data_IF_067492008823
#
_entry.id   IF_067492008823
#
_cell.length_a   1.000
_cell.length_b   1.000
_cell.length_c   1.000
_cell.angle_alpha   90.00
_cell.angle_beta   90.00
_cell.angle_gamma   90.00
#
_symmetry.space_group_name_H-M   'P 1'
#
loop_
_entity.id
_entity.type
_entity.pdbx_description
1 polymer ?
#
# COMPACT_ATOMS: atom_id res chain seq x y z
N UNK A 1 -0.36 -5.64 10.41
CA UNK A 1 0.73 -5.43 10.49
C UNK A 1 1.63 -4.51 9.75
N UNK A 2 1.53 -4.88 8.10
CA UNK A 2 1.99 -4.38 6.86
C UNK A 2 1.23 -3.23 6.85
N UNK A 3 -0.10 -3.40 6.54
CA UNK A 3 -1.01 -1.89 6.13
C UNK A 3 -0.62 -0.91 7.29
N UNK A 4 -0.39 -1.20 9.09
CA UNK A 4 -0.21 -0.15 9.80
C UNK A 4 0.94 0.21 9.50
N UNK A 5 2.32 -0.41 9.07
CA UNK A 5 3.23 0.10 8.63
C UNK A 5 3.03 1.21 7.42
N UNK A 6 2.65 0.97 6.10
CA UNK A 6 1.85 1.69 5.21
C UNK A 6 1.33 3.27 5.56
N UNK A 7 0.17 2.62 6.55
CA UNK A 7 -0.60 3.82 7.39
C UNK A 7 0.44 4.75 7.78
N UNK A 8 1.71 4.54 8.59
CA UNK A 8 2.54 5.25 9.43
C UNK A 8 3.71 5.56 8.24
N UNK A 9 3.91 5.31 7.47
CA UNK A 9 4.81 5.95 6.23
C UNK A 9 3.74 6.89 5.30
N UNK A 10 2.92 6.96 5.05
CA UNK A 10 1.75 7.60 4.64
C UNK A 10 1.61 8.95 5.31
N UNK A 11 1.33 8.49 6.88
CA UNK A 11 1.47 9.46 7.71
C UNK A 11 2.44 10.64 8.10
N UNK A 12 3.88 9.73 7.51
CA UNK A 12 5.61 10.40 7.59
C UNK A 12 5.19 11.47 6.60
N UNK A 13 5.06 11.14 4.98
CA UNK A 13 4.84 11.41 3.54
C UNK A 13 3.78 13.29 3.99
N UNK A 14 2.34 12.52 4.43
CA UNK A 14 1.81 13.67 4.98
C UNK A 14 1.85 14.75 5.42
N UNK A 15 2.75 14.16 6.56
CA UNK A 15 3.32 15.15 7.34
C UNK A 15 4.60 16.48 7.27
N UNK A 16 4.75 16.24 6.13
CA UNK A 16 6.17 16.73 5.48
C UNK A 16 6.10 17.63 5.37
N UNK A 17 6.07 18.92 5.98
CA UNK A 17 6.31 20.26 5.28
C UNK A 17 7.70 20.50 4.44
N UNK A 18 8.68 19.76 5.12
CA UNK A 18 10.21 20.22 4.87
C UNK A 18 10.45 18.56 3.66
N UNK A 19 10.55 18.52 2.93
CA UNK A 19 10.58 17.07 2.17
C UNK A 19 11.86 15.84 2.80
N UNK A 20 13.36 16.84 2.93
CA UNK A 20 14.40 16.45 4.11
C UNK A 20 13.96 16.04 5.28
N UNK A 21 13.22 16.48 6.34
CA UNK A 21 12.71 16.04 7.47
C UNK A 21 11.61 14.64 7.28
N UNK A 22 11.23 14.80 6.14
CA UNK A 22 10.45 13.49 5.62
C UNK A 22 11.17 11.53 5.42
N UNK A 23 12.32 12.75 4.36
CA UNK A 23 13.60 11.96 3.86
C UNK A 23 14.55 10.71 5.41
N UNK A 24 14.70 11.91 6.28
CA UNK A 24 15.41 11.64 7.14
C UNK A 24 14.93 10.70 8.05
N UNK A 25 13.46 10.89 8.41
CA UNK A 25 12.31 9.88 8.89
C UNK A 25 12.25 8.53 7.70
N UNK A 26 12.14 8.92 6.98
CA UNK A 26 11.98 7.71 6.27
C UNK A 26 13.18 6.43 5.90
N UNK A 27 14.35 7.10 5.95
CA UNK A 27 15.91 6.46 6.18
C UNK A 27 15.84 5.87 7.59
N UNK A 28 14.98 6.10 8.45
CA UNK A 28 15.22 5.91 9.76
C UNK A 28 14.59 4.42 9.74
N UNK A 29 13.51 4.68 8.88
CA UNK A 29 12.76 3.40 9.19
C UNK A 29 12.85 2.23 8.31
N UNK A 30 13.71 2.96 7.32
CA UNK A 30 14.33 1.61 6.22
C UNK A 30 15.87 1.39 6.85
N UNK A 31 16.65 1.48 7.79
CA UNK A 31 17.61 1.20 8.76
C UNK A 31 16.89 0.42 9.74
N UNK A 32 15.90 0.60 10.60
CA UNK A 32 15.13 0.08 11.26
C UNK A 32 14.91 -1.43 11.05
N UNK A 33 14.51 -1.43 9.65
CA UNK A 33 13.90 -2.48 9.34
C UNK A 33 14.59 -3.68 8.49
N UNK A 34 15.90 -2.64 8.28
CA UNK A 34 17.26 -3.74 7.71
C UNK A 34 17.92 -4.24 9.21
N UNK A 35 17.70 -3.29 10.49
CA UNK A 35 18.36 -3.83 11.35
C UNK A 35 17.63 -5.65 12.06
N UNK A 36 18.05 -5.98 12.85
CA UNK A 36 18.01 -7.46 13.35
C UNK A 36 16.44 -6.39 14.81
N UNK A 37 15.65 -7.88 14.93
CA UNK A 37 14.49 -6.97 15.53
C UNK A 37 14.65 -6.74 17.12
N UNK A 38 15.68 -7.24 17.45
CA UNK A 38 16.07 -7.62 18.81
C UNK A 38 17.10 -6.17 19.33
N UNK A 39 16.92 -5.75 18.63
CA UNK A 39 17.37 -4.02 18.14
C UNK A 39 16.86 -2.96 18.56
N UNK A 40 15.64 -3.38 18.13
CA UNK A 40 14.72 -2.30 17.98
C UNK A 40 13.93 -1.61 19.03
N UNK A 41 13.63 -0.18 18.93
CA UNK A 41 13.33 0.76 19.81
C UNK A 41 11.94 0.24 20.67
N UNK A 42 11.44 -0.24 21.96
CA UNK A 42 10.19 -0.57 22.14
C UNK A 42 9.09 0.28 22.50
N UNK A 43 9.32 1.64 22.22
CA UNK A 43 8.36 2.63 22.00
C UNK A 43 7.62 2.71 21.04
N UNK A 44 7.51 2.22 19.53
CA UNK A 44 7.72 2.17 18.50
C UNK A 44 6.37 1.15 18.17
N UNK A 45 5.20 1.32 18.14
CA UNK A 45 3.88 0.07 17.95
C UNK A 45 3.84 -0.74 16.90
N UNK A 46 4.27 0.25 15.68
CA UNK A 46 4.52 -0.82 14.54
C UNK A 46 5.64 -1.55 14.41
N UNK A 47 6.82 -1.10 15.40
CA UNK A 47 7.91 -2.24 15.37
C UNK A 47 7.26 -3.20 16.01
N UNK A 48 6.82 -3.00 17.45
CA UNK A 48 6.51 -3.99 18.27
C UNK A 48 5.29 -5.09 17.46
N UNK A 49 4.41 -4.67 16.52
CA UNK A 49 3.48 -5.49 15.98
C UNK A 49 4.54 -6.02 14.55
N UNK A 50 5.20 -6.16 14.14
CA UNK A 50 6.35 -6.33 13.14
C UNK A 50 7.58 -7.17 13.66
N UNK A 51 7.63 -7.94 15.42
CA UNK A 51 8.52 -8.26 15.35
C UNK A 51 8.42 -9.55 15.44
N UNK A 52 7.76 -10.32 15.07
CA UNK A 52 7.23 -11.39 14.95
C UNK A 52 7.71 -11.73 13.47
N UNK A 53 8.34 -11.01 12.26
CA UNK A 53 8.70 -10.93 11.64
C UNK A 53 10.24 -11.68 11.09
N UNK A 54 10.58 -11.12 12.09
CA UNK A 54 12.25 -11.30 12.41
C UNK A 54 13.19 -10.84 11.32
N UNK A 55 13.92 -11.88 10.80
CA UNK A 55 14.89 -10.93 9.38
C UNK A 55 14.11 -10.75 8.03
N UNK A 56 12.71 -11.30 8.42
CA UNK A 56 11.87 -11.19 6.94
C UNK A 56 11.54 -9.69 6.74
N UNK A 57 11.29 -9.06 8.03
CA UNK A 57 11.20 -7.69 8.14
C UNK A 57 12.00 -6.25 7.43
N UNK A 58 13.46 -7.11 6.47
CA UNK A 58 13.93 -6.52 5.74
C UNK A 58 13.22 -6.51 4.41
N UNK A 59 12.59 -7.22 3.98
CA UNK A 59 11.17 -7.37 2.96
C UNK A 59 10.53 -6.49 2.84
N UNK A 60 10.44 -5.60 3.70
CA UNK A 60 9.45 -4.56 4.03
C UNK A 60 9.97 -3.02 3.29
N UNK A 61 11.09 -3.34 3.45
CA UNK A 61 12.09 -2.10 3.26
C UNK A 61 11.63 -1.44 1.86
N UNK A 62 11.30 -1.89 1.21
CA UNK A 62 10.74 -1.56 -0.17
C UNK A 62 9.90 -1.21 -0.45
N UNK A 63 8.66 -1.25 0.57
CA UNK A 63 7.60 -0.29 0.56
C UNK A 63 7.90 0.97 1.47
N UNK A 64 9.25 1.39 2.25
CA UNK A 64 9.83 2.89 2.54
C UNK A 64 10.16 3.40 1.77
N UNK A 65 10.83 2.96 0.75
CA UNK A 65 11.48 3.33 -0.73
C UNK A 65 10.30 3.49 -2.04
N UNK A 66 9.05 2.43 -1.41
CA UNK A 66 7.72 3.09 -2.44
C UNK A 66 7.07 4.77 -1.94
N UNK A 67 7.35 4.74 -0.63
CA UNK A 67 6.66 5.82 -0.04
C UNK A 67 7.73 6.96 -0.16
N UNK A 68 8.69 6.97 -0.15
CA UNK A 68 9.96 7.89 -0.37
C UNK A 68 9.99 8.49 -1.76
N UNK A 69 9.61 7.58 -2.60
CA UNK A 69 9.63 8.02 -4.67
C UNK A 69 8.06 9.02 -4.23
N UNK A 70 7.46 9.36 -3.54
CA UNK A 70 6.39 10.29 -3.61
C UNK A 70 6.69 11.60 -3.11
N UNK A 71 8.46 11.76 -2.58
CA UNK A 71 8.50 12.92 -1.93
C UNK A 71 9.21 13.57 -2.65
N UNK A 72 9.01 13.18 -4.21
CA UNK A 72 9.72 14.28 -5.46
C UNK A 72 8.96 15.37 -5.56
N UNK A 73 9.72 16.63 -6.29
CA UNK A 73 8.86 17.50 -6.80
C UNK A 73 7.84 17.67 -7.82
N UNK A 74 6.48 18.05 -7.19
CA UNK A 74 5.32 17.77 -7.90
C UNK A 74 5.57 18.50 -9.78
N UNK A 75 5.38 17.60 -10.76
CA UNK A 75 4.08 16.82 -10.68
C UNK A 75 4.89 15.79 -10.64
N UNK A 76 4.26 14.32 -10.28
CA UNK A 76 4.67 13.08 -9.95
C UNK A 76 5.15 12.60 -11.35
N UNK A 77 6.64 12.19 -11.39
CA UNK A 77 7.20 11.00 -12.36
C UNK A 77 6.36 9.96 -12.89
N UNK A 78 6.59 9.02 -13.78
CA UNK A 78 6.18 7.58 -13.95
C UNK A 78 6.71 7.19 -13.55
N UNK A 79 7.85 7.60 -13.29
CA UNK A 79 8.59 6.46 -12.65
C UNK A 79 8.62 6.64 -10.68
N UNK A 80 8.50 7.70 -10.20
CA UNK A 80 7.52 7.92 -8.74
C UNK A 80 6.28 7.00 -8.76
N UNK A 81 5.65 6.99 -9.30
CA UNK A 81 4.18 6.52 -9.47
C UNK A 81 4.81 4.56 -9.19
N UNK A 82 5.48 4.50 -10.67
CA UNK A 82 5.72 2.95 -10.27
C UNK A 82 6.70 2.49 -9.49
N UNK A 83 7.80 3.14 -8.82
CA UNK A 83 8.60 2.96 -7.53
C UNK A 83 7.56 2.89 -6.63
N UNK A 84 6.45 3.78 -6.20
CA UNK A 84 5.27 3.76 -5.27
C UNK A 84 4.82 2.17 -5.09
N UNK A 85 4.31 2.04 -6.67
CA UNK A 85 3.12 0.88 -6.95
C UNK A 85 4.49 -0.72 -6.65
N UNK A 86 5.66 -0.59 -7.06
CA UNK A 86 6.08 -1.38 -6.80
C UNK A 86 6.44 -1.60 -5.61
N UNK A 87 6.93 -0.85 -4.65
CA UNK A 87 7.54 -0.79 -2.80
C UNK A 87 5.75 -1.17 -2.47
N UNK A 88 4.94 -1.00 -2.62
CA UNK A 88 3.56 -1.47 -1.89
C UNK A 88 3.06 -2.88 -2.07
N UNK A 89 3.23 -3.27 -3.81
CA UNK A 89 2.89 -4.62 -4.14
C UNK A 89 3.66 -5.65 -3.55
N UNK A 90 5.45 -5.26 -3.33
CA UNK A 90 6.40 -6.20 -2.95
C UNK A 90 6.09 -6.44 -1.27
N UNK A 91 5.53 -5.37 -0.16
CA UNK A 91 5.16 -5.69 0.38
C UNK A 91 4.23 -6.73 0.83
N UNK A 92 3.02 -6.03 0.15
CA UNK A 92 1.99 -7.42 -0.31
C UNK A 92 2.50 -8.77 -0.22
N UNK A 93 3.05 -8.78 -0.95
CA UNK A 93 3.73 -10.16 -1.55
C UNK A 93 4.34 -11.10 -0.70
N UNK A 94 5.35 -9.95 0.15
CA UNK A 94 5.74 -10.32 1.57
C UNK A 94 5.04 -10.94 2.47
N UNK A 95 3.70 -10.23 2.84
CA UNK A 95 2.97 -10.58 3.82
C UNK A 95 2.02 -12.23 3.31
N UNK A 96 1.92 -12.53 1.77
CA UNK A 96 1.29 -13.79 1.47
C UNK A 96 2.01 -14.34 1.28
N UNK A 97 3.40 -14.13 0.98
CA UNK A 97 4.45 -15.32 1.44
C UNK A 97 4.71 -16.07 2.73
N UNK A 98 4.51 -15.05 3.49
CA UNK A 98 4.18 -15.31 5.21
C UNK A 98 3.29 -15.95 5.78
N UNK A 99 2.05 -16.31 4.91
CA UNK A 99 0.80 -16.54 5.37
C UNK A 99 0.47 -18.55 4.45
N UNK A 100 1.80 -18.36 3.63
CA UNK A 100 1.85 -19.67 2.87
C UNK A 100 0.61 -19.63 1.29
N UNK A 101 0.53 -17.90 0.71
CA UNK A 101 0.14 -17.81 -0.85
C UNK A 101 1.01 -17.60 -1.29
N UNK A 102 0.65 -18.41 -3.18
CA UNK A 102 1.51 -18.04 -4.10
C UNK A 102 1.76 -16.05 -4.42
N UNK A 103 2.78 -15.66 -4.87
CA UNK A 103 2.38 -14.23 -4.24
C UNK A 103 1.82 -13.67 -6.26
N UNK A 104 2.01 -14.22 -7.57
CA UNK A 104 1.46 -14.06 -8.62
C UNK A 104 0.05 -13.19 -8.45
N UNK A 105 -0.83 -13.76 -8.56
CA UNK A 105 -1.96 -13.14 -8.03
C UNK A 105 -1.76 -11.93 -7.17
N UNK A 106 -1.60 -12.02 -5.99
CA UNK A 106 -1.52 -11.35 -4.81
C UNK A 106 -1.13 -9.85 -5.21
N UNK A 107 0.19 -10.01 -6.05
CA UNK A 107 0.86 -9.02 -6.28
C UNK A 107 0.35 -7.98 -7.14
N UNK A 108 -0.56 -8.85 -8.25
CA UNK A 108 -1.38 -8.37 -9.08
C UNK A 108 -2.42 -7.28 -8.52
N UNK A 109 -3.63 -8.04 -7.94
CA UNK A 109 -4.34 -6.96 -7.21
C UNK A 109 -3.38 -5.74 -6.03
N UNK A 110 -2.32 -6.68 -5.29
CA UNK A 110 -1.87 -4.89 -4.63
C UNK A 110 -1.41 -3.74 -5.11
N UNK A 111 -1.09 -4.28 -6.64
CA UNK A 111 -0.41 -3.02 -7.86
C UNK A 111 -2.21 -2.43 -7.93
N UNK A 112 -2.84 -3.06 -8.49
CA UNK A 112 -4.11 -2.41 -9.11
C UNK A 112 -5.02 -1.64 -7.60
N UNK A 113 -4.73 -2.12 -6.31
CA UNK A 113 -4.73 -1.23 -5.45
C UNK A 113 -4.42 -0.36 -5.03
N UNK A 114 -3.07 -0.27 -4.80
CA UNK A 114 -1.82 0.69 -4.81
C UNK A 114 -2.12 1.70 -6.00
N UNK A 115 -2.44 1.19 -7.20
CA UNK A 115 -2.70 2.35 -7.97
C UNK A 115 -4.05 3.06 -7.68
N UNK A 116 -4.85 2.63 -7.60
CA UNK A 116 -6.43 2.86 -6.87
C UNK A 116 -6.75 4.09 -5.68
N UNK A 117 -5.80 3.40 -5.41
CA UNK A 117 -5.71 4.28 -3.72
C UNK A 117 -5.01 5.72 -3.98
N UNK A 118 -3.53 5.23 -4.40
CA UNK A 118 -3.12 6.66 -5.22
C UNK A 118 -3.86 7.44 -6.01
N UNK A 119 -4.38 7.03 -6.65
CA UNK A 119 -5.42 8.16 -7.88
C UNK A 119 -6.82 8.97 -6.69
N UNK A 120 -7.26 8.55 -5.87
CA UNK A 120 -8.07 9.03 -4.69
C UNK A 120 -7.60 9.57 -4.04
N UNK A 121 -6.28 9.64 -3.75
CA UNK A 121 -5.26 10.37 -3.19
C UNK A 121 -4.62 11.82 -3.51
N UNK A 122 -4.20 11.22 -4.94
CA UNK A 122 -4.01 12.60 -5.47
C UNK A 122 -5.10 13.96 -6.03
N UNK A 123 -4.33 15.53 -6.01
CA UNK A 123 -4.81 16.35 -5.71
C UNK A 123 -5.07 16.66 -7.50
N UNK A 124 -3.94 16.60 -8.23
CA UNK A 124 -3.84 17.00 -9.38
C UNK A 124 -4.51 16.01 -10.02
N UNK A 125 -5.52 16.68 -11.46
CA UNK A 125 -5.79 15.79 -12.32
C UNK A 125 -5.41 15.09 -13.42
N UNK A 126 -4.43 15.54 -13.42
CA UNK A 126 -3.35 14.47 -14.60
C UNK A 126 -2.52 13.75 -14.12
N UNK A 127 -2.20 13.51 -12.72
CA UNK A 127 -1.52 12.77 -12.01
C UNK A 127 -2.38 11.31 -11.49
N UNK A 128 -3.48 12.24 -11.27
CA UNK A 128 -4.89 11.38 -11.49
C UNK A 128 -5.53 10.48 -12.05
N UNK A 129 -5.20 11.15 -13.65
CA UNK A 129 -5.73 10.19 -14.30
C UNK A 129 -4.05 8.93 -14.98
N UNK A 130 -2.89 9.79 -15.24
CA UNK A 130 -1.58 8.76 -15.02
C UNK A 130 -2.20 7.70 -14.10
N UNK A 131 -2.17 7.88 -13.16
CA UNK A 131 -2.20 6.68 -12.41
C UNK A 131 -3.51 5.89 -12.58
N UNK A 132 -4.58 6.28 -12.92
CA UNK A 132 -6.06 5.69 -13.37
C UNK A 132 -5.52 4.68 -14.32
N UNK A 133 -4.95 5.31 -15.78
CA UNK A 133 -4.29 4.82 -16.45
C UNK A 133 -3.44 3.33 -16.92
N UNK A 134 -2.59 3.47 -15.43
CA UNK A 134 -1.63 2.12 -15.35
C UNK A 134 -2.66 1.15 -14.31
N UNK A 135 -4.10 1.33 -13.81
CA UNK A 135 -4.84 0.17 -13.33
C UNK A 135 -5.11 -0.82 -14.61
N UNK A 136 -4.38 -1.72 -14.30
CA UNK A 136 -4.85 -3.13 -14.94
C UNK A 136 -6.02 -3.51 -14.95
N UNK A 137 -6.47 -3.93 -16.05
CA UNK A 137 -7.75 -5.01 -16.69
C UNK A 137 -8.48 -6.18 -15.52
N UNK A 138 -7.33 -6.25 -14.77
CA UNK A 138 -7.28 -7.51 -13.60
C UNK A 138 -8.51 -7.60 -13.21
N UNK A 139 -9.27 -8.70 -13.71
CA UNK A 139 -10.72 -9.10 -13.13
C UNK A 139 -10.12 -9.39 -11.54
N UNK A 140 -10.54 -8.31 -10.39
CA UNK A 140 -10.39 -8.90 -9.18
C UNK A 140 -10.05 -10.31 -8.82
N UNK A 141 -9.03 -10.75 -9.03
CA UNK A 141 -8.80 -12.62 -9.01
C UNK A 141 -9.16 -12.61 -7.44
N UNK A 142 -9.86 -13.73 -7.46
CA UNK A 142 -10.37 -14.73 -6.71
C UNK A 142 -9.17 -15.18 -5.52
N UNK A 143 -8.65 -13.71 -4.89
CA UNK A 143 -7.54 -14.25 -3.63
C UNK A 143 -7.57 -15.23 -2.53
N UNK A 144 -6.62 -15.88 -2.36
CA UNK A 144 -7.07 -16.88 -0.95
C UNK A 144 -7.76 -16.25 -0.18
N UNK A 145 -8.68 -16.97 1.05
CA UNK A 145 -9.30 -16.64 2.14
C UNK A 145 -8.17 -15.86 3.15
N UNK A 146 -6.96 -15.99 3.00
CA UNK A 146 -6.03 -15.21 4.02
C UNK A 146 -5.55 -13.71 3.44
N UNK A 147 -5.89 -13.24 1.82
CA UNK A 147 -5.68 -12.51 1.24
C UNK A 147 -7.47 -11.49 1.00
N UNK A 148 -8.35 -12.27 1.42
CA UNK A 148 -9.50 -11.63 1.69
C UNK A 148 -9.84 -9.95 0.97
N UNK A 149 -9.09 -9.44 2.83
CA UNK A 149 -9.18 -8.01 2.97
C UNK A 149 -8.40 -7.35 1.96
N UNK A 150 -7.17 -7.76 1.30
CA UNK A 150 -6.46 -7.04 -0.08
C UNK A 150 -7.94 -6.77 -1.43
N UNK A 151 -8.50 -8.22 -1.95
CA UNK A 151 -9.82 -8.02 -2.72
C UNK A 151 -10.95 -7.26 -2.30
N UNK A 152 -11.33 -6.91 -1.30
CA UNK A 152 -12.12 -5.75 -0.42
C UNK A 152 -11.35 -4.18 -1.04
N UNK A 153 -10.27 -4.41 -0.29
CA UNK A 153 -9.98 -3.16 0.05
C UNK A 153 -9.61 -2.51 -1.98
N UNK A 154 -9.14 -3.23 -3.17
CA UNK A 154 -9.23 -3.20 -3.96
C UNK A 154 -10.48 -2.83 -4.75
N UNK A 155 -11.04 -3.99 -4.77
CA UNK A 155 -12.26 -3.42 -5.22
C UNK A 155 -12.89 -2.08 -4.87
N UNK A 156 -13.31 -1.56 -3.30
CA UNK A 156 -13.67 -0.59 -3.24
C UNK A 156 -12.86 0.61 -3.52
N UNK A 157 -11.92 0.82 -3.44
CA UNK A 157 -10.89 1.96 -4.32
C UNK A 157 -11.13 1.89 -5.69
N UNK A 158 -11.34 0.76 -6.53
CA UNK A 158 -11.49 0.82 -8.18
C UNK A 158 -12.84 1.03 -8.37
N UNK A 159 -14.21 0.73 -7.12
CA UNK A 159 -15.27 1.51 -7.47
C UNK A 159 -14.92 2.83 -7.08
N UNK A 160 -14.92 3.56 -5.83
CA UNK A 160 -14.92 4.75 -5.43
C UNK A 160 -14.33 5.65 -6.69
N UNK A 161 -13.18 4.84 -7.01
CA UNK A 161 -12.25 5.45 -8.50
C UNK A 161 -13.36 5.82 -10.03
N UNK A 162 -14.00 5.01 -10.09
CA UNK A 162 -15.35 4.83 -11.48
C UNK A 162 -16.11 5.83 -10.89
N UNK A 163 -16.45 6.12 -9.92
CA UNK A 163 -17.66 6.74 -9.43
C UNK A 163 -17.36 8.23 -9.46
N UNK A 164 -15.89 8.55 -9.38
CA UNK A 164 -15.35 9.84 -9.03
C UNK A 164 -15.33 10.10 -7.80
N UNK A 165 -15.62 9.10 -7.24
CA UNK A 165 -15.85 9.39 -5.60
C UNK A 165 -14.68 9.61 -4.81
N UNK A 166 -14.64 10.35 -3.75
CA UNK A 166 -13.16 11.08 -3.11
C UNK A 166 -12.76 9.52 -1.71
N UNK A 167 -14.21 9.07 -1.26
CA UNK A 167 -13.89 8.40 -0.04
C UNK A 167 -14.99 7.06 -0.40
N UNK A 168 -13.57 5.72 -0.65
CA UNK A 168 -13.72 4.51 -0.98
C UNK A 168 -15.48 3.98 -0.35
N UNK A 169 -15.88 4.47 0.59
CA UNK A 169 -16.06 3.78 1.54
C UNK A 169 -17.80 4.93 1.61
N UNK A 170 -17.96 5.37 0.81
CA UNK A 170 -18.93 6.55 0.49
C UNK A 170 -20.56 5.57 -0.25
N UNK A 171 -21.18 5.59 1.26
CA UNK A 171 -22.77 5.61 1.09
C UNK A 171 -23.02 3.65 1.08
N UNK A 172 -24.50 3.44 1.40
CA UNK A 172 -24.83 1.79 1.62
C UNK A 172 -24.42 1.11 0.25
N UNK A 173 -24.26 1.65 -0.93
CA UNK A 173 -23.46 0.38 -1.57
C UNK A 173 -21.81 0.14 -1.99
N UNK A 174 -21.12 0.93 -0.74
CA UNK A 174 -19.98 0.52 -0.74
C UNK A 174 -20.14 -0.57 -0.25
N UNK A 175 -20.61 -0.56 1.53
CA UNK A 175 -21.10 -1.66 2.63
C UNK A 175 -21.50 -3.01 1.78
N UNK A 176 -22.28 -2.86 0.50
CA UNK A 176 -22.56 -4.24 0.04
C UNK A 176 -21.67 -4.56 -0.80
N UNK A 177 -21.42 -3.76 -1.48
CA UNK A 177 -19.38 -4.22 -2.18
C UNK A 177 -18.48 -4.82 -1.82
N UNK A 178 -18.32 -4.43 -0.22
CA UNK A 178 -17.43 -4.61 0.75
C UNK A 178 -18.08 -6.80 0.92
N UNK A 179 -18.79 -6.08 1.63
CA UNK A 179 -19.59 -7.98 1.74
C UNK A 179 -19.59 -8.45 0.81
N UNK A 180 -19.72 -8.12 -0.34
CA UNK A 180 -20.16 -9.01 -1.93
C UNK A 180 -18.34 -9.55 -1.99
N UNK A 181 -17.38 -8.92 -1.89
CA UNK A 181 -16.33 -9.10 -2.69
C UNK A 181 -15.71 -10.14 -1.44
N UNK A 182 -16.25 -10.04 0.09
CA UNK A 182 -15.34 -10.91 1.00
C UNK A 182 -15.83 -12.38 0.84
N UNK A 183 -17.21 -12.40 0.22
CA UNK A 183 -18.00 -13.88 0.07
C UNK A 183 -17.58 -14.10 -1.11
N UNK A 184 -17.49 -13.40 -2.09
CA UNK A 184 -17.03 -13.80 -3.08
C UNK A 184 -16.21 -14.91 -3.97
N UNK A 185 -14.81 -14.22 -2.80
CA UNK A 185 -13.29 -14.68 -3.35
C UNK A 185 -13.39 -16.17 -2.50
N UNK A 186 -14.49 -17.04 -3.52
CA UNK A 186 -14.02 -18.36 -3.19
C UNK A 186 -13.03 -18.86 -3.83
#
# INVERSE_FOLDING_TARGET
MVLALDARLAGVVRAAREPMLAQLRLAWWRDRLSEDPTVWPRGEPVLAALANWGKQAAGLVALVDGWEALLDEPPLTDAAIEGFVCGRSAAIGALAARVGVGPDEVVAAARDWALADLALHLGDPAERACASALIGSSKVTRLPRAMRPLAVMAGLNLRALRRGARDPLDGPVALLAAIRLGFVSR
#
